data_IF_767747205332
#
_entry.id   IF_767747205332
#
_cell.length_a   1.000
_cell.length_b   1.000
_cell.length_c   1.000
_cell.angle_alpha   90.00
_cell.angle_beta   90.00
_cell.angle_gamma   90.00
#
_symmetry.space_group_name_H-M   'P 1'
#
loop_
_entity.id
_entity.type
_entity.pdbx_description
1 polymer ?
#
# COMPACT_ATOMS: atom_id res chain seq x y z
N UNK A 1 24.45 4.76 9.44
CA UNK A 1 23.89 4.28 7.96
C UNK A 1 22.72 5.87 8.85
N UNK A 2 22.87 6.90 8.27
CA UNK A 2 21.69 8.19 8.76
C UNK A 2 20.74 7.78 7.73
N UNK A 3 19.03 7.44 8.45
CA UNK A 3 17.87 7.01 7.64
C UNK A 3 18.11 8.00 6.79
N UNK A 4 17.82 7.65 5.30
CA UNK A 4 17.67 8.30 3.86
C UNK A 4 16.26 9.26 4.20
N UNK A 5 16.26 10.51 3.74
CA UNK A 5 15.13 11.51 4.08
C UNK A 5 14.42 10.51 3.07
N UNK A 6 12.82 10.45 3.37
CA UNK A 6 11.98 9.92 2.28
C UNK A 6 12.08 10.44 1.01
N UNK A 7 11.56 10.03 -0.28
CA UNK A 7 11.69 10.96 -1.38
C UNK A 7 10.56 10.09 -2.49
N UNK A 8 9.03 10.88 -2.96
CA UNK A 8 8.31 10.77 -3.65
C UNK A 8 7.21 10.45 -2.82
N UNK A 9 6.41 10.21 -3.25
CA UNK A 9 4.59 9.61 -2.39
C UNK A 9 5.36 8.84 -1.06
N UNK A 10 4.44 9.62 -0.35
CA UNK A 10 4.42 8.81 1.20
C UNK A 10 2.93 8.81 1.66
N UNK A 11 2.67 8.04 2.55
CA UNK A 11 1.48 7.59 3.22
C UNK A 11 1.28 9.01 4.41
N UNK A 12 0.46 9.41 4.57
CA UNK A 12 0.32 10.72 5.48
C UNK A 12 1.13 10.17 7.31
N UNK A 13 1.51 11.21 7.71
CA UNK A 13 1.90 10.81 9.14
C UNK A 13 1.12 10.75 10.37
N UNK A 14 0.65 9.52 10.34
CA UNK A 14 -0.39 9.69 11.38
C UNK A 14 -0.14 9.84 12.74
N UNK A 15 1.23 9.87 13.32
CA UNK A 15 1.77 10.33 14.61
C UNK A 15 2.61 11.72 14.14
N UNK A 16 2.06 13.16 14.57
CA UNK A 16 2.79 14.33 14.43
C UNK A 16 4.21 14.17 15.30
N UNK A 17 3.92 13.62 16.38
CA UNK A 17 4.84 13.95 17.80
C UNK A 17 6.38 13.06 16.98
N UNK A 18 5.87 11.96 16.25
CA UNK A 18 7.30 10.88 16.07
C UNK A 18 7.54 10.68 14.83
N UNK A 19 6.38 11.89 13.66
CA UNK A 19 6.47 11.62 12.95
C UNK A 19 5.92 10.17 11.79
N UNK A 20 5.29 8.76 12.52
CA UNK A 20 5.15 7.66 12.24
C UNK A 20 3.84 7.55 11.12
N UNK A 21 4.61 7.04 10.15
CA UNK A 21 3.22 6.74 9.08
C UNK A 21 2.81 5.28 8.85
N UNK A 22 2.12 5.03 9.44
CA UNK A 22 1.19 3.79 9.86
C UNK A 22 0.16 3.48 8.45
N UNK A 23 0.39 2.13 7.84
CA UNK A 23 -0.69 1.89 6.89
C UNK A 23 -1.89 1.66 6.82
N UNK A 24 -2.19 0.78 8.16
CA UNK A 24 -3.40 0.47 8.57
C UNK A 24 -5.23 1.45 8.86
N UNK A 25 -4.27 2.53 9.45
CA UNK A 25 -5.17 3.51 9.93
C UNK A 25 -5.50 4.36 8.44
N UNK A 26 -4.38 4.59 7.61
CA UNK A 26 -4.52 5.26 6.32
C UNK A 26 -5.47 4.42 5.57
N UNK A 27 -5.19 2.84 5.41
CA UNK A 27 -6.23 2.35 4.61
C UNK A 27 -7.62 2.51 4.86
N UNK A 28 -7.32 2.05 5.86
CA UNK A 28 -8.84 1.99 6.56
C UNK A 28 -9.60 3.62 6.41
N UNK A 29 -9.03 4.66 6.39
CA UNK A 29 -9.71 5.97 5.81
C UNK A 29 -9.78 5.66 4.65
N UNK A 30 -8.88 5.81 3.69
CA UNK A 30 -9.17 5.95 2.23
C UNK A 30 -9.90 4.78 1.98
N UNK A 31 -10.44 3.60 2.41
CA UNK A 31 -11.59 2.60 1.89
C UNK A 31 -12.78 3.04 2.46
N UNK A 32 -13.24 3.93 3.35
CA UNK A 32 -14.12 4.00 4.26
C UNK A 32 -14.54 5.36 3.41
N UNK A 33 -13.70 6.35 2.78
CA UNK A 33 -13.84 7.40 2.54
C UNK A 33 -14.18 7.10 0.63
N UNK A 34 -13.74 6.39 0.00
CA UNK A 34 -14.13 6.03 -0.78
C UNK A 34 -15.60 5.24 -1.02
N UNK A 35 -15.97 4.67 -0.33
CA UNK A 35 -17.46 3.80 -0.27
C UNK A 35 -18.33 5.05 0.31
N UNK A 36 -18.10 6.04 1.15
CA UNK A 36 -19.06 6.91 2.18
C UNK A 36 -20.44 7.28 1.68
N UNK A 37 -20.00 7.98 0.51
CA UNK A 37 -21.33 8.48 -0.38
C UNK A 37 -22.40 7.47 -1.25
N UNK A 38 -21.68 6.37 -1.38
CA UNK A 38 -22.61 5.00 -2.19
C UNK A 38 -23.23 4.68 -0.97
N UNK A 39 -22.24 4.17 0.32
CA UNK A 39 -22.84 3.64 1.06
C UNK A 39 -22.37 3.69 2.23
N UNK A 40 -22.92 4.56 3.38
CA UNK A 40 -22.57 5.12 4.79
C UNK A 40 -22.21 4.10 5.79
N UNK A 41 -22.80 2.70 5.35
CA UNK A 41 -22.90 1.63 6.69
C UNK A 41 -21.88 0.77 6.21
N UNK A 42 -21.31 1.07 4.93
CA UNK A 42 -19.86 0.21 4.60
C UNK A 42 -18.96 0.93 5.14
N UNK A 43 -18.78 1.82 5.01
CA UNK A 43 -17.72 3.35 4.80
C UNK A 43 -17.74 2.93 7.06
N UNK A 44 -18.82 3.16 7.54
CA UNK A 44 -18.93 2.93 9.08
C UNK A 44 -18.11 1.70 9.59
N UNK A 45 -18.35 0.50 8.84
CA UNK A 45 -18.02 -0.98 8.61
C UNK A 45 -16.29 -0.77 8.68
N UNK A 46 -15.71 0.09 7.74
CA UNK A 46 -14.06 -0.08 7.40
C UNK A 46 -13.61 0.54 8.49
N UNK A 47 -13.82 1.83 8.76
CA UNK A 47 -13.91 2.44 9.65
C UNK A 47 -13.46 2.10 10.86
N UNK A 48 -14.08 1.28 11.55
CA UNK A 48 -14.65 0.24 12.77
C UNK A 48 -13.56 -0.99 12.37
N UNK A 49 -13.30 -1.14 11.60
CA UNK A 49 -12.60 -2.58 11.89
C UNK A 49 -11.48 -2.84 12.36
N UNK A 50 -11.22 -3.46 13.42
CA UNK A 50 -10.44 -3.86 14.70
C UNK A 50 -9.16 -4.66 13.81
N UNK A 51 -9.31 -5.87 13.18
CA UNK A 51 -8.25 -6.70 12.69
C UNK A 51 -8.08 -6.22 11.08
N UNK A 52 -7.89 -5.20 10.73
CA UNK A 52 -7.46 -4.68 9.52
C UNK A 52 -6.58 -5.45 8.65
N UNK A 53 -5.84 -6.17 8.75
CA UNK A 53 -4.44 -6.48 8.51
C UNK A 53 -5.08 -8.39 7.98
N UNK A 54 -6.53 -8.76 8.56
CA UNK A 54 -6.94 -10.02 8.36
C UNK A 54 -8.03 -10.30 7.72
N UNK A 55 -8.13 -9.25 7.43
CA UNK A 55 -10.17 -9.19 7.73
C UNK A 55 -10.15 -7.98 6.17
N UNK A 56 -9.62 -7.15 5.69
CA UNK A 56 -9.77 -6.13 5.13
C UNK A 56 -10.55 -6.99 3.13
N UNK A 57 -9.59 -7.72 3.12
CA UNK A 57 -10.29 -8.56 1.43
C UNK A 57 -11.88 -8.55 1.79
N UNK A 58 -12.64 -8.86 2.40
CA UNK A 58 -14.20 -8.25 2.98
C UNK A 58 -14.64 -7.50 2.27
N UNK A 59 -13.98 -6.41 2.37
CA UNK A 59 -14.29 -5.15 2.04
C UNK A 59 -13.53 -4.52 0.94
N UNK A 60 -12.98 -4.79 0.43
CA UNK A 60 -12.28 -5.69 -1.00
C UNK A 60 -13.63 -5.92 -2.17
N UNK A 61 -14.20 -6.92 -1.47
CA UNK A 61 -15.36 -7.63 -2.25
C UNK A 61 -16.31 -6.80 -2.19
N UNK A 62 -16.46 -6.11 -0.91
CA UNK A 62 -17.65 -5.40 -1.21
C UNK A 62 -17.59 -4.18 -1.48
N UNK A 63 -16.23 -3.50 -1.50
CA UNK A 63 -16.52 -2.04 -2.49
C UNK A 63 -16.83 -2.76 -4.32
N UNK A 64 -16.21 -3.86 -4.49
CA UNK A 64 -16.42 -4.34 -6.54
C UNK A 64 -17.94 -4.55 -5.91
N UNK A 65 -18.49 -4.96 -5.00
CA UNK A 65 -20.19 -4.85 -5.21
C UNK A 65 -20.89 -4.36 -5.12
N UNK A 66 -20.64 -3.09 -4.10
CA UNK A 66 -20.92 -2.04 -4.74
C UNK A 66 -20.84 -1.53 -6.07
N UNK A 67 -19.74 -0.95 -6.18
CA UNK A 67 -19.30 -0.79 -7.70
C UNK A 67 -20.21 -1.59 -9.14
N UNK A 68 -20.52 -2.54 -8.84
CA UNK A 68 -21.06 -3.30 -9.78
C UNK A 68 -22.58 -3.14 -9.53
N UNK A 69 -23.09 -2.26 -8.51
CA UNK A 69 -24.54 -2.11 -8.80
C UNK A 69 -24.89 -0.95 -9.68
N UNK A 70 -23.95 0.04 -10.19
CA UNK A 70 -24.02 0.99 -11.46
C UNK A 70 -22.65 1.48 -12.03
N UNK A 71 -22.43 2.07 -13.30
CA UNK A 71 -21.50 2.82 -13.34
C UNK A 71 -21.01 4.23 -12.48
N UNK A 72 -22.50 4.44 -12.11
CA UNK A 72 -22.34 5.85 -11.32
C UNK A 72 -21.52 5.40 -9.65
N UNK A 73 -22.23 4.84 -9.50
CA UNK A 73 -21.31 4.52 -8.29
C UNK A 73 -20.01 3.86 -8.44
N UNK A 74 -18.88 3.03 -9.55
CA UNK A 74 -17.99 2.24 -9.47
C UNK A 74 -17.02 3.74 -10.25
N UNK A 75 -17.59 5.11 -10.45
CA UNK A 75 -16.86 6.13 -10.52
C UNK A 75 -16.70 6.65 -9.20
N UNK A 76 -18.19 6.84 -8.58
CA UNK A 76 -18.07 7.69 -7.60
C UNK A 76 -16.62 7.21 -5.98
N UNK A 77 -17.20 5.72 -6.55
CA UNK A 77 -16.05 5.08 -5.14
C UNK A 77 -14.82 5.28 -5.68
N UNK A 78 -14.29 5.21 -7.20
CA UNK A 78 -13.46 5.20 -7.84
C UNK A 78 -12.80 6.89 -7.60
N UNK A 79 -13.37 7.98 -7.88
CA UNK A 79 -12.92 9.04 -7.75
C UNK A 79 -12.82 9.89 -6.57
N UNK A 80 -14.06 8.90 -5.31
CA UNK A 80 -14.02 9.96 -3.75
C UNK A 80 -12.79 9.05 -3.07
N UNK A 81 -12.13 7.62 -3.83
CA UNK A 81 -10.76 6.83 -2.87
C UNK A 81 -9.13 7.95 -3.63
N UNK A 82 -9.55 8.58 -4.94
CA UNK A 82 -8.40 9.08 -5.43
C UNK A 82 -8.59 10.42 -4.93
N UNK A 83 -9.17 11.31 -4.60
CA UNK A 83 -9.98 12.57 -4.23
C UNK A 83 -8.68 12.52 -2.41
N UNK A 84 -9.50 11.76 -2.16
CA UNK A 84 -8.80 11.55 -0.71
C UNK A 84 -7.36 11.05 -0.60
N UNK A 85 -6.85 10.20 -1.63
CA UNK A 85 -5.58 10.15 -1.78
C UNK A 85 -4.45 11.42 -2.04
N UNK A 86 -5.72 12.24 -3.21
CA UNK A 86 -4.90 13.29 -3.60
C UNK A 86 -4.35 14.01 -2.49
N UNK A 87 -5.41 13.89 -1.20
CA UNK A 87 -6.20 15.64 0.35
C UNK A 87 -4.10 14.93 0.51
N UNK A 88 -4.47 13.93 0.80
CA UNK A 88 -3.89 13.22 2.14
C UNK A 88 -2.58 12.41 2.23
N UNK A 89 -2.40 11.81 0.91
CA UNK A 89 -0.79 11.17 0.72
C UNK A 89 -0.13 13.03 0.86
N UNK A 90 1.22 12.59 0.84
CA UNK A 90 2.44 13.39 0.77
C UNK A 90 3.24 13.02 -0.37
N UNK A 91 3.75 14.59 -1.04
CA UNK A 91 4.85 14.35 -1.77
C UNK A 91 5.79 14.68 -1.29
N UNK A 92 7.49 13.85 -1.18
CA UNK A 92 8.61 14.92 -1.02
C UNK A 92 9.57 14.56 -1.87
N UNK A 93 10.10 15.81 -2.43
CA UNK A 93 10.94 15.97 -3.41
C UNK A 93 12.27 17.56 -2.86
N UNK A 94 13.23 16.76 -2.62
CA UNK A 94 14.69 18.39 -2.88
C UNK A 94 14.49 18.87 -1.12
N UNK A 95 13.60 17.82 -0.34
CA UNK A 95 13.80 17.84 0.91
C UNK A 95 12.03 18.89 1.39
N UNK A 96 12.04 19.20 0.55
CA UNK A 96 10.41 19.71 0.47
C UNK A 96 9.09 18.72 0.52
N UNK A 97 8.24 18.76 1.38
CA UNK A 97 7.12 17.80 1.44
C UNK A 97 5.53 18.80 1.09
N UNK A 98 4.80 18.74 0.46
CA UNK A 98 3.46 19.12 -0.30
C UNK A 98 2.38 17.94 -0.38
N UNK A 99 1.17 18.29 -0.44
CA UNK A 99 0.27 17.34 -0.80
C UNK A 99 0.20 16.69 -2.12
N UNK A 100 -0.61 15.58 -2.34
CA UNK A 100 -0.18 15.20 -3.43
C UNK A 100 -0.46 15.86 -4.99
N UNK A 101 -1.89 16.32 -4.12
CA UNK A 101 -2.61 17.19 -5.42
C UNK A 101 -1.70 18.48 -5.49
N UNK A 102 -0.72 19.35 -4.67
CA UNK A 102 0.09 20.20 -4.97
C UNK A 102 0.53 19.75 -5.92
N UNK A 103 1.52 18.37 -5.58
CA UNK A 103 3.10 18.16 -6.24
C UNK A 103 2.68 17.64 -7.61
N UNK A 104 0.87 17.25 -8.22
CA UNK A 104 0.41 16.99 -9.49
C UNK A 104 0.68 18.38 -10.34
N UNK A 105 -0.02 19.22 -9.44
CA UNK A 105 -0.40 20.55 -9.95
C UNK A 105 0.86 21.29 -10.53
N UNK A 106 2.06 21.22 -9.39
CA UNK A 106 3.21 22.32 -9.66
C UNK A 106 4.10 21.15 -9.92
N UNK A 107 4.39 20.27 -10.03
CA UNK A 107 5.51 19.81 -10.62
C UNK A 107 5.43 19.30 -12.05
N UNK A 108 6.19 20.04 -12.56
CA UNK A 108 6.31 19.82 -14.30
C UNK A 108 7.64 18.96 -14.45
N UNK A 109 7.39 17.80 -15.51
CA UNK A 109 8.76 16.91 -16.18
C UNK A 109 8.07 16.20 -16.89
N UNK A 110 9.26 15.46 -17.85
CA UNK A 110 9.01 14.42 -18.74
C UNK A 110 9.45 13.26 -17.63
N UNK A 111 8.89 12.02 -18.13
CA UNK A 111 8.88 10.95 -17.66
C UNK A 111 9.81 9.93 -18.41
N UNK A 112 10.91 9.11 -17.75
CA UNK A 112 11.85 8.22 -18.52
C UNK A 112 11.49 7.06 -17.56
N UNK A 113 11.61 6.06 -18.52
CA UNK A 113 11.74 4.48 -18.71
C UNK A 113 13.18 4.40 -17.72
N UNK A 114 13.24 3.92 -16.97
CA UNK A 114 14.49 3.23 -16.40
C UNK A 114 14.45 2.05 -16.40
N UNK A 115 15.32 1.16 -16.58
CA UNK A 115 15.47 0.03 -16.65
C UNK A 115 16.70 -0.64 -15.54
N UNK A 116 16.48 -1.80 -14.88
CA UNK A 116 17.01 -2.26 -14.26
C UNK A 116 17.78 -4.35 -14.96
N UNK A 117 19.07 -4.10 -15.02
CA UNK A 117 19.54 -5.22 -15.67
C UNK A 117 19.95 -6.38 -15.05
N UNK A 118 19.95 -7.39 -13.96
CA UNK A 118 21.06 -8.22 -13.19
C UNK A 118 22.30 -8.19 -14.21
N UNK A 119 23.44 -8.34 -13.29
CA UNK A 119 24.56 -8.73 -13.64
C UNK A 119 25.57 -9.73 -13.80
N UNK A 120 24.89 -10.88 -12.52
CA UNK A 120 24.97 -11.77 -12.11
C UNK A 120 24.70 -13.04 -13.58
N UNK A 121 25.49 -14.23 -13.69
CA UNK A 121 25.12 -14.90 -14.87
C UNK A 121 23.63 -16.02 -13.87
N UNK A 122 22.97 -16.02 -14.60
CA UNK A 122 21.89 -17.15 -14.38
C UNK A 122 22.75 -18.17 -13.93
N UNK A 123 21.98 -19.12 -12.87
CA UNK A 123 22.60 -20.13 -12.59
C UNK A 123 22.60 -21.56 -13.47
N UNK A 124 23.26 -22.21 -13.36
CA UNK A 124 23.22 -23.59 -14.22
C UNK A 124 22.15 -24.18 -14.04
N UNK A 125 21.81 -24.32 -12.80
CA UNK A 125 20.76 -25.68 -11.99
C UNK A 125 19.23 -24.52 -12.03
N UNK A 126 19.28 -23.30 -13.02
CA UNK A 126 18.21 -22.60 -12.23
C UNK A 126 18.43 -21.84 -11.40
N UNK A 127 17.05 -20.90 -10.89
CA UNK A 127 17.06 -19.78 -9.96
C UNK A 127 16.84 -20.58 -8.87
N UNK A 128 17.60 -20.64 -7.38
CA UNK A 128 17.12 -20.73 -6.36
C UNK A 128 16.80 -19.61 -5.35
N UNK A 129 15.39 -19.86 -4.98
CA UNK A 129 15.22 -18.26 -4.09
C UNK A 129 15.86 -18.34 -2.67
N UNK A 130 16.66 -17.17 -2.79
CA UNK A 130 17.29 -17.54 -1.54
C UNK A 130 16.68 -16.13 -0.78
N UNK A 131 16.55 -16.21 0.34
CA UNK A 131 16.03 -14.91 1.42
C UNK A 131 17.09 -14.44 2.33
N UNK A 132 17.62 -13.40 2.91
CA UNK A 132 18.33 -13.08 4.09
C UNK A 132 17.53 -12.73 4.81
N UNK A 133 17.51 -13.45 6.20
CA UNK A 133 16.12 -13.28 7.53
C UNK A 133 17.16 -13.79 8.11
N UNK A 134 17.30 -12.59 9.39
CA UNK A 134 17.56 -12.43 11.17
C UNK A 134 18.75 -13.27 11.12
N UNK A 135 20.16 -12.97 10.03
CA UNK A 135 21.41 -13.57 10.05
C UNK A 135 21.38 -15.08 9.48
N UNK A 136 20.75 -15.20 8.69
CA UNK A 136 20.76 -16.52 7.89
C UNK A 136 20.25 -16.39 6.75
N UNK A 137 20.30 -16.94 6.00
CA UNK A 137 20.00 -17.55 4.09
C UNK A 137 19.09 -18.26 4.11
N UNK A 138 17.63 -17.75 4.04
CA UNK A 138 16.43 -19.03 3.95
C UNK A 138 16.36 -19.24 2.42
N UNK A 139 16.61 -21.01 2.44
CA UNK A 139 16.00 -21.69 0.90
C UNK A 139 15.51 -22.98 0.89
N UNK A 140 14.75 -23.47 0.11
CA UNK A 140 14.16 -24.86 0.30
C UNK A 140 13.29 -24.61 1.04
N UNK A 141 13.48 -26.08 2.06
CA UNK A 141 12.29 -26.37 3.16
C UNK A 141 12.84 -25.43 3.89
N UNK A 142 13.06 -24.80 4.63
CA UNK A 142 13.67 -23.80 5.55
C UNK A 142 13.14 -22.58 4.98
N UNK A 143 13.16 -22.20 3.99
CA UNK A 143 12.39 -20.80 3.55
C UNK A 143 10.46 -21.19 3.33
N UNK A 144 10.32 -22.38 3.17
CA UNK A 144 8.67 -22.83 3.00
C UNK A 144 8.27 -22.88 4.39
N UNK A 145 9.02 -23.28 5.51
CA UNK A 145 8.48 -22.76 7.13
C UNK A 145 8.56 -21.53 7.22
N UNK A 146 9.29 -20.61 6.97
CA UNK A 146 9.22 -19.38 7.43
C UNK A 146 8.15 -18.47 6.50
N UNK A 147 7.97 -19.01 5.32
CA UNK A 147 6.60 -18.87 4.62
C UNK A 147 5.20 -18.78 5.33
N UNK A 148 5.36 -20.34 5.34
CA UNK A 148 3.88 -20.40 6.52
C UNK A 148 4.07 -19.58 8.16
N UNK A 149 4.51 -19.36 8.60
CA UNK A 149 5.05 -18.45 10.07
C UNK A 149 4.36 -17.25 9.88
N UNK A 150 5.08 -16.30 8.47
CA UNK A 150 5.20 -15.17 8.12
C UNK A 150 3.10 -15.29 7.64
N UNK A 151 2.68 -16.02 6.93
CA UNK A 151 1.38 -16.22 6.46
C UNK A 151 0.43 -16.07 7.78
N UNK A 152 0.52 -17.17 8.48
CA UNK A 152 -0.01 -17.64 9.58
C UNK A 152 -0.38 -15.82 10.94
N UNK A 153 0.89 -15.39 10.46
CA UNK A 153 1.22 -14.56 11.30
C UNK A 153 0.60 -13.27 10.81
N UNK A 154 0.24 -13.09 9.75
CA UNK A 154 0.09 -12.25 8.72
C UNK A 154 0.70 -11.01 7.67
N UNK A 155 1.66 -11.43 7.94
CA UNK A 155 3.00 -10.75 7.28
C UNK A 155 2.32 -10.75 5.61
N UNK A 156 1.81 -11.68 5.65
CA UNK A 156 1.48 -12.62 4.12
C UNK A 156 0.63 -13.35 3.88
N UNK A 157 -0.37 -12.41 2.55
CA UNK A 157 -1.48 -14.04 2.82
C UNK A 157 -1.45 -15.35 2.64
N UNK A 158 -2.53 -16.12 3.27
CA UNK A 158 -2.34 -17.77 2.59
C UNK A 158 -2.37 -17.85 1.44
N UNK A 159 -2.33 -18.59 0.51
CA UNK A 159 -2.64 -19.31 -0.33
C UNK A 159 -4.28 -19.97 -0.56
#
# INVERSE_FOLDING_TARGET
>A
IMARVPAGVQFPVTNKETGDRNTTPTQKKLWAAAVQEVNQQAAKAIAGEKSWRHRYNKYVIQNVELSLQSPENALSIARNGLDWIYENFEFVRDGETMNLNEALENIKGSFYTGFVQGTVKKPTNGPELEIPYKGKTLKGKELLAQLKKWSKYGTIEEE
#
